data_IF_419951294091
#
_entry.id   IF_419951294091
#
_cell.length_a   1.000
_cell.length_b   1.000
_cell.length_c   1.000
_cell.angle_alpha   90.00
_cell.angle_beta   90.00
_cell.angle_gamma   90.00
#
_symmetry.space_group_name_H-M   'P 1'
#
loop_
_entity.id
_entity.type
_entity.pdbx_description
1 polymer ?
#
# COMPACT_ATOMS: atom_id res chain seq x y z
N UNK A 1 4.90 32.27 -14.32
CA UNK A 1 4.39 30.91 -13.77
C UNK A 1 3.06 30.76 -13.93
N UNK A 2 2.94 30.02 -14.83
CA UNK A 2 1.41 29.42 -15.21
C UNK A 2 1.09 28.55 -14.11
N UNK A 3 0.13 28.61 -13.16
CA UNK A 3 -0.70 27.85 -12.81
C UNK A 3 -2.06 27.13 -13.65
N UNK A 4 -1.82 25.50 -13.43
CA UNK A 4 -2.81 24.89 -14.38
C UNK A 4 -3.88 24.49 -13.31
N UNK A 5 -5.28 25.21 -13.45
CA UNK A 5 -6.35 24.61 -13.02
C UNK A 5 -6.38 23.43 -12.95
N UNK A 6 -6.23 22.42 -11.78
CA UNK A 6 -6.84 20.87 -12.12
C UNK A 6 -7.74 21.41 -11.08
N UNK A 7 -9.12 21.25 -11.40
CA UNK A 7 -10.27 20.95 -11.06
C UNK A 7 -10.75 19.76 -10.58
N UNK A 8 -10.42 19.88 -9.32
CA UNK A 8 -11.01 18.43 -8.46
C UNK A 8 -12.30 18.27 -7.95
N UNK A 9 -12.85 17.54 -8.46
CA UNK A 9 -14.50 17.55 -8.47
C UNK A 9 -14.28 16.04 -7.40
N UNK A 10 -14.69 15.93 -6.13
CA UNK A 10 -14.66 15.20 -4.90
C UNK A 10 -13.80 14.61 -4.69
N UNK A 11 -12.92 15.32 -3.61
CA UNK A 11 -11.99 14.58 -2.84
C UNK A 11 -12.24 14.48 -1.58
N UNK A 12 -12.66 13.59 -0.94
CA UNK A 12 -12.68 13.83 0.60
C UNK A 12 -11.09 12.78 0.91
N UNK A 13 -9.92 13.99 0.79
CA UNK A 13 -8.94 14.03 1.21
C UNK A 13 -8.79 14.28 3.15
N UNK A 14 -9.09 13.44 3.93
CA UNK A 14 -8.70 13.03 5.23
C UNK A 14 -7.08 12.51 4.68
N UNK A 15 -6.08 13.38 4.73
CA UNK A 15 -4.97 13.44 5.07
C UNK A 15 -4.71 14.06 6.59
N UNK A 16 -4.73 13.12 7.03
CA UNK A 16 -4.34 13.01 8.65
C UNK A 16 -2.49 12.69 8.41
N UNK A 17 -1.84 14.48 8.41
CA UNK A 17 -0.76 14.78 8.60
C UNK A 17 -0.18 14.91 9.69
N UNK A 18 0.13 13.64 10.67
CA UNK A 18 0.61 14.21 12.01
C UNK A 18 1.21 15.24 12.14
N UNK A 19 1.47 16.25 12.67
CA UNK A 19 2.27 17.27 13.44
C UNK A 19 4.00 16.47 13.56
N UNK A 20 4.58 17.10 12.81
CA UNK A 20 5.93 16.83 12.77
C UNK A 20 6.24 18.25 13.71
N UNK A 21 6.89 18.50 15.50
CA UNK A 21 7.36 18.94 15.77
C UNK A 21 8.56 19.20 15.38
N UNK A 22 9.05 20.60 14.91
CA UNK A 22 10.28 20.68 14.37
C UNK A 22 11.10 20.91 15.82
N UNK A 23 12.23 19.79 15.18
CA UNK A 23 13.67 19.54 15.53
C UNK A 23 14.15 17.71 14.89
N UNK A 24 15.22 18.66 14.42
CA UNK A 24 16.15 17.63 12.95
C UNK A 24 15.48 17.87 11.38
N UNK A 25 16.24 18.49 10.87
CA UNK A 25 16.34 18.67 9.45
C UNK A 25 16.84 17.25 8.35
N UNK A 26 16.74 16.34 9.53
CA UNK A 26 17.37 14.88 8.26
C UNK A 26 15.91 13.91 8.39
N UNK A 27 14.94 13.90 9.07
CA UNK A 27 14.31 12.73 9.38
C UNK A 27 12.95 13.31 9.03
N UNK A 28 12.43 13.55 7.65
CA UNK A 28 11.40 13.60 6.93
C UNK A 28 10.72 12.48 6.74
N UNK A 29 9.69 12.23 7.30
CA UNK A 29 8.65 11.12 6.19
C UNK A 29 8.45 11.79 4.94
N UNK A 30 8.01 11.04 3.81
CA UNK A 30 8.00 11.28 2.78
C UNK A 30 6.76 11.05 2.05
N UNK A 31 5.56 11.47 1.07
CA UNK A 31 4.39 11.05 0.79
C UNK A 31 4.51 11.93 -0.58
N UNK A 32 4.26 10.66 -1.37
CA UNK A 32 3.73 11.17 -2.77
C UNK A 32 2.49 10.59 -3.19
N UNK A 33 1.86 11.08 -4.04
CA UNK A 33 0.22 11.13 -4.13
C UNK A 33 -0.23 11.85 -5.99
N UNK A 34 -0.21 10.32 -6.42
CA UNK A 34 -0.91 10.94 -8.05
C UNK A 34 -2.32 10.36 -8.17
N UNK A 35 -3.15 10.96 -8.30
CA UNK A 35 -4.67 9.93 -8.16
C UNK A 35 -5.28 10.75 -9.59
N UNK A 36 -6.15 10.00 -10.70
CA UNK A 36 -6.64 10.49 -11.92
C UNK A 36 -7.57 9.97 -12.12
N UNK A 37 -8.83 10.54 -12.40
CA UNK A 37 -10.01 9.77 -12.47
C UNK A 37 -11.30 10.41 -11.31
N UNK A 38 -12.16 9.60 -11.27
CA UNK A 38 -12.75 10.00 -10.02
C UNK A 38 -13.17 8.78 -8.60
N UNK A 39 -13.66 10.14 -7.37
CA UNK A 39 -14.57 9.55 -6.79
C UNK A 39 -12.94 8.37 -5.99
N UNK A 40 -12.15 8.62 -5.81
CA UNK A 40 -11.21 8.07 -5.11
C UNK A 40 -10.89 8.06 -3.41
N UNK A 41 -11.20 7.45 -2.79
CA UNK A 41 -10.84 7.87 -0.77
C UNK A 41 -9.55 7.37 -0.93
N UNK A 42 -8.61 8.02 0.10
CA UNK A 42 -7.16 7.88 0.54
C UNK A 42 -7.18 7.93 1.98
N UNK A 43 -6.74 7.69 3.03
CA UNK A 43 -6.06 7.71 4.29
C UNK A 43 -4.68 7.24 4.39
N UNK A 44 -4.04 7.95 4.93
CA UNK A 44 -2.40 7.99 4.92
C UNK A 44 -2.36 8.59 6.61
N UNK A 45 -1.53 7.54 7.37
CA UNK A 45 -0.83 8.15 8.54
C UNK A 45 0.81 7.56 8.48
N UNK A 46 1.47 8.49 8.88
CA UNK A 46 3.45 8.66 9.02
C UNK A 46 3.41 8.52 10.70
N UNK A 47 4.09 7.78 11.16
CA UNK A 47 4.36 7.92 12.26
C UNK A 47 6.20 7.63 12.59
N UNK A 48 7.36 8.59 13.19
CA UNK A 48 8.72 7.63 13.17
C UNK A 48 9.21 9.14 12.27
N UNK A 49 10.54 8.20 11.57
CA UNK A 49 11.28 9.13 10.63
C UNK A 49 11.59 8.28 9.35
N UNK A 50 12.06 9.18 8.41
CA UNK A 50 12.02 8.74 7.42
C UNK A 50 11.31 7.78 6.30
N UNK A 51 10.00 7.30 6.56
CA UNK A 51 9.21 6.73 6.29
C UNK A 51 8.62 6.74 4.55
N UNK A 52 8.67 6.31 3.66
CA UNK A 52 7.63 6.85 2.31
C UNK A 52 6.90 6.18 2.14
N UNK A 53 5.89 7.10 1.70
CA UNK A 53 4.85 6.33 0.78
C UNK A 53 4.19 6.93 -0.37
N UNK A 54 4.17 6.14 -1.50
CA UNK A 54 4.20 6.38 -2.85
C UNK A 54 2.48 5.44 -3.00
N UNK A 55 1.74 6.69 -3.94
CA UNK A 55 -0.01 5.74 -4.22
C UNK A 55 0.08 6.59 -5.13
N UNK A 56 -0.40 5.54 -6.47
CA UNK A 56 -1.01 6.11 -7.71
C UNK A 56 -2.26 5.05 -7.68
N UNK A 57 -3.38 6.33 -8.06
CA UNK A 57 -4.72 5.91 -8.70
C UNK A 57 -5.06 6.37 -9.89
N UNK A 58 -5.29 5.26 -10.54
CA UNK A 58 -6.45 5.84 -12.22
C UNK A 58 -7.20 4.62 -12.33
N UNK A 59 -8.33 5.80 -12.76
CA UNK A 59 -9.77 5.26 -13.22
C UNK A 59 -10.78 5.64 -12.03
N UNK A 60 -11.62 4.94 -11.20
CA UNK A 60 -12.60 5.07 -10.73
C UNK A 60 -12.66 4.02 -9.00
N UNK A 61 -13.29 4.93 -8.04
CA UNK A 61 -13.98 4.45 -6.94
C UNK A 61 -12.83 3.27 -6.32
N UNK A 62 -11.65 3.93 -5.94
CA UNK A 62 -10.37 3.51 -5.31
C UNK A 62 -10.02 3.55 -3.40
N UNK A 63 -9.93 2.92 -2.97
CA UNK A 63 -9.91 2.71 -2.00
C UNK A 63 -8.60 2.66 -1.31
N UNK A 64 -7.86 3.69 -0.50
CA UNK A 64 -6.35 3.08 0.02
C UNK A 64 -6.34 3.56 1.28
N UNK A 65 -5.64 2.34 2.35
CA UNK A 65 -5.69 2.98 3.67
C UNK A 65 -4.10 2.71 3.66
N UNK A 66 -3.35 3.65 4.66
CA UNK A 66 -1.75 3.39 4.48
C UNK A 66 -1.73 3.55 6.55
N UNK A 67 -0.51 2.23 7.18
CA UNK A 67 -0.44 3.25 8.37
C UNK A 67 0.90 2.61 8.28
N UNK A 68 2.10 3.36 8.69
CA UNK A 68 3.15 3.41 8.60
C UNK A 68 3.84 4.32 10.19
N UNK A 69 4.50 2.99 10.96
CA UNK A 69 5.01 3.37 11.82
C UNK A 69 6.01 2.75 12.89
N UNK A 70 7.50 3.64 13.19
CA UNK A 70 8.47 3.21 13.32
C UNK A 70 9.38 4.27 12.49
N UNK A 71 10.61 3.48 11.62
CA UNK A 71 12.03 3.89 10.76
C UNK A 71 11.57 3.66 9.38
N UNK A 72 12.16 4.21 8.55
CA UNK A 72 12.37 4.03 7.37
C UNK A 72 11.71 2.57 6.34
N UNK A 73 10.16 2.53 6.69
CA UNK A 73 9.33 1.72 6.40
C UNK A 73 8.97 2.36 4.81
N UNK A 74 8.60 1.70 4.01
CA UNK A 74 8.08 2.22 2.25
C UNK A 74 6.85 1.46 2.38
N UNK A 75 6.25 2.38 1.54
CA UNK A 75 4.40 1.77 1.35
C UNK A 75 4.45 2.11 0.04
N UNK A 76 4.67 1.45 -1.29
CA UNK A 76 4.10 1.75 -2.74
C UNK A 76 2.26 1.03 -3.18
N UNK A 77 1.91 2.13 -3.45
CA UNK A 77 0.46 0.93 -3.98
C UNK A 77 -0.11 1.83 -5.06
N UNK A 78 -0.26 0.82 -5.95
CA UNK A 78 -0.60 1.22 -7.50
C UNK A 78 -2.39 0.47 -7.83
N UNK A 79 -3.14 1.44 -8.29
CA UNK A 79 -4.33 1.08 -8.64
C UNK A 79 -4.91 1.74 -10.18
N UNK A 80 -5.38 0.70 -10.19
CA UNK A 80 -5.79 1.11 -11.90
C UNK A 80 -6.96 0.18 -12.25
N UNK A 81 -8.22 1.04 -12.69
CA UNK A 81 -9.49 0.46 -13.22
C UNK A 81 -10.47 1.11 -12.14
N UNK A 82 -11.00 -0.07 -11.58
CA UNK A 82 -12.65 0.24 -10.87
C UNK A 82 -12.91 -0.25 -9.75
N UNK A 83 -12.99 0.50 -8.26
CA UNK A 83 -12.89 -0.03 -7.57
C UNK A 83 -12.16 -1.14 -6.79
N UNK A 84 -10.95 -0.51 -6.67
CA UNK A 84 -9.87 -1.68 -5.75
C UNK A 84 -10.16 -1.02 -4.68
N UNK A 85 -9.33 -1.92 -3.33
CA UNK A 85 -9.37 -1.57 -1.95
C UNK A 85 -7.94 -2.35 -1.57
N UNK A 86 -6.92 -1.27 -1.03
CA UNK A 86 -5.74 -1.76 -0.55
C UNK A 86 -5.49 -1.20 0.77
N UNK A 87 -5.35 -2.37 1.67
CA UNK A 87 -4.69 -2.02 2.87
C UNK A 87 -3.16 -2.01 3.41
N UNK A 88 -2.24 -1.25 3.75
CA UNK A 88 -1.48 -1.58 4.24
C UNK A 88 -0.82 -1.32 5.94
N UNK A 89 -0.48 -1.68 6.83
CA UNK A 89 0.13 -1.25 7.67
C UNK A 89 1.52 -2.53 8.19
N UNK A 90 2.38 -1.15 8.57
CA UNK A 90 3.56 -1.61 8.89
C UNK A 90 4.33 -1.05 10.02
N UNK A 91 4.87 -1.73 11.12
CA UNK A 91 5.19 -1.48 12.34
C UNK A 91 6.67 -2.05 12.32
N UNK A 92 7.50 -0.78 12.98
CA UNK A 92 9.08 -1.60 12.71
C UNK A 92 9.69 -0.84 12.06
N UNK A 93 10.83 -1.23 11.89
CA UNK A 93 11.69 -0.81 10.92
C UNK A 93 11.82 -1.42 9.48
N UNK A 94 12.51 -0.59 8.58
CA UNK A 94 13.24 -1.24 7.38
C UNK A 94 11.85 -2.09 6.57
N UNK A 95 10.45 -1.74 6.77
CA UNK A 95 9.65 -2.57 6.05
C UNK A 95 9.58 -2.11 4.98
N UNK A 96 9.34 -3.13 3.94
CA UNK A 96 9.04 -3.02 2.48
C UNK A 96 7.55 -3.23 2.29
N UNK A 97 6.34 -2.67 1.54
CA UNK A 97 5.36 -3.33 1.14
C UNK A 97 4.94 -2.48 -0.16
N UNK A 98 4.47 -3.08 -1.23
CA UNK A 98 4.22 -2.88 -2.64
C UNK A 98 2.98 -3.60 -2.49
N UNK A 99 1.56 -2.82 -3.44
CA UNK A 99 0.61 -3.80 -3.72
C UNK A 99 0.41 -2.94 -5.22
N UNK A 100 0.24 -3.87 -5.93
CA UNK A 100 -0.22 -3.55 -7.44
C UNK A 100 -1.62 -4.08 -7.46
N UNK A 101 -2.46 -3.25 -8.25
CA UNK A 101 -4.16 -4.13 -8.16
C UNK A 101 -4.63 -3.19 -10.11
N UNK A 102 -4.98 -4.29 -10.98
CA UNK A 102 -5.44 -3.88 -12.70
C UNK A 102 -6.92 -5.05 -12.58
N UNK A 103 -7.77 -3.85 -13.10
CA UNK A 103 -8.71 -4.67 -13.54
C UNK A 103 -9.60 -4.37 -12.53
N UNK A 104 -10.65 -4.93 -11.41
CA UNK A 104 -11.53 -4.51 -11.22
C UNK A 104 -11.92 -5.22 -9.99
N UNK A 105 -12.60 -4.86 -8.25
CA UNK A 105 -13.05 -4.89 -7.57
C UNK A 105 -11.84 -5.96 -6.55
N UNK A 106 -10.58 -4.89 -6.66
CA UNK A 106 -9.58 -6.63 -6.45
C UNK A 106 -9.29 -5.55 -4.99
N UNK A 107 -9.39 -6.88 -4.15
CA UNK A 107 -8.66 -6.44 -2.40
C UNK A 107 -7.35 -6.75 -1.73
N UNK A 108 -6.57 -6.16 -1.48
CA UNK A 108 -5.00 -6.77 -1.25
C UNK A 108 -4.93 -5.83 0.51
N UNK A 109 -4.32 -6.91 1.45
CA UNK A 109 -3.71 -6.44 2.34
C UNK A 109 -2.60 -7.02 2.66
N UNK A 110 -1.62 -5.99 3.37
CA UNK A 110 -0.22 -5.97 3.71
C UNK A 110 -0.06 -5.49 5.00
N UNK A 111 0.45 -6.57 5.99
CA UNK A 111 0.29 -6.31 7.41
C UNK A 111 1.77 -6.58 7.44
N UNK A 112 2.88 -6.00 7.99
CA UNK A 112 4.48 -6.31 8.42
C UNK A 112 4.31 -5.53 10.40
N UNK A 113 4.77 -6.77 10.75
CA UNK A 113 5.56 -6.39 11.99
C UNK A 113 6.91 -6.95 12.37
N UNK A 114 8.11 -5.80 12.69
CA UNK A 114 9.25 -6.09 13.01
C UNK A 114 10.20 -5.26 12.26
N UNK A 115 10.86 -6.22 11.50
CA UNK A 115 12.28 -5.33 11.01
C UNK A 115 12.70 -6.24 9.57
N UNK A 116 13.39 -5.10 8.36
CA UNK A 116 13.58 -5.59 7.21
C UNK A 116 12.83 -6.58 6.60
N UNK A 117 11.41 -6.25 6.72
CA UNK A 117 10.33 -7.78 5.85
C UNK A 117 10.22 -7.09 5.16
N UNK A 118 9.89 -7.72 3.51
CA UNK A 118 9.28 -7.03 2.06
C UNK A 118 8.14 -8.49 2.12
N UNK A 119 7.11 -7.16 1.32
CA UNK A 119 5.82 -8.19 1.05
C UNK A 119 5.26 -7.40 -0.42
N UNK A 120 4.70 -8.21 -0.94
CA UNK A 120 4.79 -8.21 -2.78
C UNK A 120 3.34 -8.68 -2.94
N UNK A 121 1.86 -8.17 -3.18
CA UNK A 121 1.05 -8.26 -3.88
C UNK A 121 0.54 -7.68 -4.46
N UNK A 122 0.59 -8.83 -5.87
CA UNK A 122 -0.17 -8.41 -7.17
C UNK A 122 -1.11 -8.60 -7.73
N UNK A 123 -2.08 -8.42 -8.19
CA UNK A 123 -3.84 -8.66 -8.94
C UNK A 123 -4.29 -8.43 -9.98
N UNK A 124 -4.38 -8.89 -11.25
CA UNK A 124 -4.84 -8.58 -12.27
C UNK A 124 -6.21 -9.45 -12.88
N UNK A 125 -7.11 -8.70 -12.93
CA UNK A 125 -8.41 -9.25 -13.00
C UNK A 125 -9.22 -9.20 -12.32
N UNK A 126 -10.39 -9.87 -11.87
CA UNK A 126 -11.59 -8.96 -11.14
C UNK A 126 -11.72 -9.65 -10.00
N UNK A 127 -11.94 -9.31 -8.42
CA UNK A 127 -12.29 -9.51 -7.11
C UNK A 127 -11.55 -10.44 -6.33
N UNK A 128 -10.31 -10.49 -6.93
CA UNK A 128 -8.98 -11.23 -6.09
C UNK A 128 -9.27 -10.64 -5.04
N UNK A 129 -8.63 -11.77 -4.17
CA UNK A 129 -8.44 -11.28 -2.28
C UNK A 129 -7.14 -11.44 -2.19
N UNK A 130 -5.86 -10.82 -1.65
CA UNK A 130 -5.22 -11.15 -1.22
C UNK A 130 -5.19 -10.62 -0.02
N UNK A 131 -4.65 -11.24 1.39
CA UNK A 131 -4.60 -11.34 2.80
C UNK A 131 -3.04 -11.59 2.96
N UNK A 132 -2.13 -10.82 3.10
CA UNK A 132 -0.72 -11.11 3.91
C UNK A 132 -0.24 -10.72 5.41
N UNK A 133 0.26 -11.07 6.20
CA UNK A 133 0.40 -11.07 7.53
C UNK A 133 1.73 -11.40 7.48
N UNK A 134 2.86 -10.31 7.57
CA UNK A 134 4.36 -10.85 8.51
C UNK A 134 4.86 -10.24 9.52
N UNK A 135 5.34 -10.92 10.27
CA UNK A 135 5.60 -11.19 11.73
C UNK A 135 6.85 -11.73 12.27
N UNK A 136 8.00 -10.77 12.66
CA UNK A 136 9.42 -10.97 12.58
C UNK A 136 10.22 -10.37 11.46
N UNK A 137 11.49 -10.93 11.22
CA UNK A 137 12.54 -10.01 10.79
C UNK A 137 12.98 -10.73 9.59
N UNK A 138 13.37 -9.96 8.54
CA UNK A 138 13.85 -9.85 7.34
C UNK A 138 13.03 -11.22 6.38
N UNK A 139 11.34 -11.49 6.55
CA UNK A 139 11.09 -11.89 6.16
C UNK A 139 10.82 -11.59 4.30
N UNK A 140 10.20 -12.40 3.71
CA UNK A 140 9.98 -12.19 2.11
C UNK A 140 8.69 -12.58 1.71
N UNK A 141 7.49 -11.97 1.35
CA UNK A 141 6.48 -12.55 1.00
C UNK A 141 5.85 -12.19 -0.13
N UNK A 142 5.65 -13.16 -1.12
CA UNK A 142 4.70 -12.35 -2.37
C UNK A 142 3.56 -13.20 -2.98
N UNK A 143 2.95 -12.59 -3.15
CA UNK A 143 1.24 -12.76 -3.61
C UNK A 143 0.87 -12.35 -5.30
N UNK A 144 0.85 -13.15 -6.08
CA UNK A 144 0.36 -13.04 -7.50
C UNK A 144 -0.91 -13.82 -7.45
N UNK A 145 -1.86 -13.03 -8.15
CA UNK A 145 -3.27 -13.41 -8.79
C UNK A 145 -3.37 -13.00 -9.89
N UNK A 146 -3.92 -13.90 -10.71
CA UNK A 146 -4.21 -13.56 -12.36
C UNK A 146 -5.06 -14.32 -12.74
N UNK A 147 -5.85 -13.52 -13.10
CA UNK A 147 -7.70 -13.82 -13.26
C UNK A 147 -8.94 -13.44 -11.97
N UNK A 148 -10.02 -14.51 -12.15
CA UNK A 148 -11.16 -13.92 -11.13
C UNK A 148 -11.25 -15.03 -9.94
N UNK A 149 -11.76 -13.89 -9.34
CA UNK A 149 -12.17 -14.61 -7.70
C UNK A 149 -11.67 -15.50 -6.65
N UNK A 150 -10.03 -15.31 -7.09
CA UNK A 150 -9.40 -16.13 -6.38
C UNK A 150 -9.38 -15.18 -5.05
N UNK A 151 -8.11 -16.07 -4.03
CA UNK A 151 -8.55 -15.61 -2.61
C UNK A 151 -7.05 -16.32 -1.83
N UNK A 152 -5.99 -15.58 -1.60
CA UNK A 152 -5.10 -15.87 -0.85
C UNK A 152 -5.04 -15.09 0.50
N UNK A 153 -4.99 -16.19 1.86
CA UNK A 153 -4.44 -15.42 2.77
C UNK A 153 -2.79 -16.58 3.48
N UNK A 154 -2.15 -15.51 3.04
CA UNK A 154 -0.73 -16.06 4.03
C UNK A 154 -0.33 -15.60 4.71
N UNK A 155 0.52 -16.63 6.02
CA UNK A 155 1.01 -15.63 7.18
C UNK A 155 2.16 -16.52 7.20
N UNK A 156 3.37 -15.08 7.37
CA UNK A 156 4.81 -15.58 7.85
C UNK A 156 5.37 -15.14 8.86
N UNK A 157 5.72 -15.88 9.99
CA UNK A 157 6.31 -15.91 11.45
C UNK A 157 7.40 -16.22 11.28
N UNK A 158 8.53 -15.57 12.23
CA UNK A 158 10.00 -16.09 12.37
C UNK A 158 10.80 -14.85 11.86
N UNK A 159 12.04 -15.58 11.39
CA UNK A 159 12.91 -14.69 10.60
C UNK A 159 13.53 -15.62 9.36
N UNK A 160 13.72 -14.85 8.34
CA UNK A 160 14.52 -15.14 7.36
C UNK A 160 13.92 -15.48 6.12
N UNK A 161 12.41 -16.13 6.29
CA UNK A 161 11.48 -16.86 5.69
C UNK A 161 11.54 -16.60 4.25
N UNK A 162 11.61 -16.99 3.49
CA UNK A 162 11.18 -16.38 1.49
C UNK A 162 9.53 -17.21 1.52
N UNK A 163 8.26 -16.56 1.22
CA UNK A 163 7.22 -17.87 0.68
C UNK A 163 7.34 -16.75 -0.62
N UNK A 164 6.43 -17.75 -1.42
CA UNK A 164 5.47 -17.07 -2.61
C UNK A 164 4.55 -17.91 -2.95
N UNK A 165 3.22 -17.16 -3.58
CA UNK A 165 1.96 -17.90 -4.03
C UNK A 165 1.77 -17.29 -5.29
N UNK A 166 1.28 -18.29 -6.21
CA UNK A 166 1.00 -17.46 -7.57
C UNK A 166 -0.46 -18.20 -7.85
N UNK A 167 -1.51 -18.05 -7.97
CA UNK A 167 -3.01 -18.29 -8.32
C UNK A 167 -3.04 -17.58 -9.62
N UNK A 168 -3.64 -18.50 -10.62
CA UNK A 168 -3.83 -18.11 -11.86
C UNK A 168 -5.32 -19.51 -11.95
N UNK A 169 -5.97 -18.57 -12.82
CA UNK A 169 -7.38 -19.30 -13.73
C UNK A 169 -7.55 -18.75 -14.78
N UNK A 170 -8.05 -19.32 -16.06
CA UNK A 170 -8.65 -18.91 -17.49
C UNK A 170 -9.57 -18.57 -17.50
#
# INVERSE_FOLDING_TARGET
>A
MKLRNVLVLGLSLAAFVGTATAAEAQQRNRVNINQSGYNHELAARQQGHQNRLAIEQRGAYHYVQTIQAGTRNGVTVGQGGYAHDAYVDQLGRNNTAVVGQEGAFNRGTAIQTGNNNAVGVAQIGSGNTANTNQTGNSNTLGVIQVGNGQNANVRQSGSGSVAVVIQGNH
#
